data_IF_070295239899
#
_entry.id   IF_070295239899
#
_cell.length_a   1.000
_cell.length_b   1.000
_cell.length_c   1.000
_cell.angle_alpha   90.00
_cell.angle_beta   90.00
_cell.angle_gamma   90.00
#
_symmetry.space_group_name_H-M   'P 1'
#
loop_
_entity.id
_entity.type
_entity.pdbx_description
1 polymer ?
#
# COMPACT_ATOMS: atom_id res chain seq x y z
N UNK A 1 -9.91 4.99 -5.49
CA UNK A 1 -9.19 3.87 -5.45
C UNK A 1 -9.74 2.52 -6.00
N UNK A 2 -10.49 2.47 -6.91
CA UNK A 2 -11.12 1.11 -7.25
C UNK A 2 -10.10 1.22 -8.93
N UNK A 3 -10.72 2.61 -9.97
CA UNK A 3 -10.10 2.59 -11.33
C UNK A 3 -8.69 2.56 -10.87
N UNK A 4 -8.18 3.37 -9.85
CA UNK A 4 -6.56 3.73 -9.52
C UNK A 4 -5.53 2.35 -9.40
N UNK A 5 -6.41 1.88 -8.79
CA UNK A 5 -5.88 0.14 -8.25
C UNK A 5 -5.54 -0.75 -9.67
N UNK A 6 -6.74 -0.69 -10.18
CA UNK A 6 -7.04 -1.23 -11.32
C UNK A 6 -6.35 -0.97 -12.33
N UNK A 7 -6.05 0.47 -12.97
CA UNK A 7 -4.81 1.44 -13.87
C UNK A 7 -3.64 0.60 -13.62
N UNK A 8 -3.16 0.77 -12.29
CA UNK A 8 -1.99 0.22 -11.76
C UNK A 8 -1.79 -1.20 -11.90
N UNK A 9 -2.62 -1.88 -11.44
CA UNK A 9 -2.43 -3.75 -11.72
C UNK A 9 -2.26 -3.77 -13.31
N UNK A 10 -2.86 -3.59 -13.98
CA UNK A 10 -2.67 -3.44 -15.31
C UNK A 10 -1.51 -3.14 -16.31
N UNK A 11 -1.33 -1.76 -15.77
CA UNK A 11 0.33 -1.18 -16.39
C UNK A 11 1.23 -2.51 -15.38
N UNK A 12 1.31 -2.78 -13.81
CA UNK A 12 2.28 -3.58 -13.56
C UNK A 12 2.15 -4.73 -14.56
N UNK A 13 0.71 -5.57 -14.95
CA UNK A 13 1.00 -7.00 -15.69
C UNK A 13 1.46 -6.94 -17.16
N UNK A 14 1.05 -5.55 -17.89
CA UNK A 14 1.62 -5.53 -18.78
C UNK A 14 3.72 -5.29 -18.86
N UNK A 15 3.86 -4.34 -17.78
CA UNK A 15 5.59 -4.82 -17.81
C UNK A 15 6.27 -5.62 -17.07
N UNK A 16 4.99 -6.25 -16.18
CA UNK A 16 5.53 -7.66 -15.72
C UNK A 16 5.54 -9.06 -16.54
N UNK A 17 4.86 -9.19 -17.77
CA UNK A 17 4.56 -10.20 -18.55
C UNK A 17 5.38 -11.30 -18.61
N UNK A 18 6.83 -10.94 -19.05
CA UNK A 18 7.36 -11.98 -19.49
C UNK A 18 8.27 -12.35 -18.09
N UNK A 19 8.37 -11.62 -16.86
CA UNK A 19 9.02 -12.13 -15.64
C UNK A 19 7.95 -13.37 -15.02
N UNK A 20 6.44 -12.86 -15.23
CA UNK A 20 5.44 -13.31 -14.69
C UNK A 20 5.09 -14.93 -15.51
N UNK A 21 5.66 -14.91 -16.46
CA UNK A 21 5.44 -15.85 -17.63
C UNK A 21 6.61 -17.39 -16.59
N UNK A 22 7.58 -16.78 -16.17
CA UNK A 22 8.38 -17.43 -15.32
C UNK A 22 8.36 -18.14 -14.10
N UNK A 23 7.26 -17.66 -13.23
CA UNK A 23 7.24 -17.63 -11.59
C UNK A 23 5.90 -18.41 -11.79
N UNK A 24 6.10 -20.08 -11.20
CA UNK A 24 4.95 -20.44 -10.87
C UNK A 24 3.79 -19.78 -10.50
N UNK A 25 3.70 -19.25 -9.82
CA UNK A 25 2.85 -18.05 -9.13
C UNK A 25 1.68 -16.98 -9.97
N UNK A 26 2.33 -16.74 -11.02
CA UNK A 26 1.89 -15.62 -11.72
C UNK A 26 1.99 -16.04 -13.48
N UNK A 27 2.52 -17.34 -13.94
CA UNK A 27 2.38 -17.40 -15.12
C UNK A 27 1.02 -17.51 -15.75
N UNK A 28 0.22 -17.91 -15.18
CA UNK A 28 -1.44 -18.14 -15.42
C UNK A 28 -2.02 -16.60 -15.08
N UNK A 29 -1.44 -15.21 -14.62
CA UNK A 29 -2.04 -14.16 -14.93
C UNK A 29 -2.44 -13.48 -16.72
N UNK A 30 -3.59 -13.12 -16.59
CA UNK A 30 -4.12 -12.71 -18.49
C UNK A 30 -3.24 -12.23 -19.34
N UNK A 31 -2.59 -11.38 -19.13
CA UNK A 31 -1.81 -11.54 -19.92
C UNK A 31 -0.43 -11.99 -20.04
N UNK A 32 -0.17 -12.20 -18.97
CA UNK A 32 1.01 -13.18 -19.25
C UNK A 32 0.56 -14.75 -19.81
N UNK A 33 -0.40 -15.21 -18.93
CA UNK A 33 -1.23 -16.50 -19.53
C UNK A 33 -1.47 -16.47 -21.53
N UNK A 34 -1.52 -14.85 -22.17
CA UNK A 34 -1.85 -14.24 -23.52
C UNK A 34 -3.28 -14.47 -23.83
N UNK A 35 -4.24 -14.31 -22.72
CA UNK A 35 -5.38 -14.85 -22.59
C UNK A 35 -6.66 -13.01 -23.04
N UNK A 36 -5.56 -12.37 -22.56
CA UNK A 36 -5.38 -10.62 -22.78
C UNK A 36 -4.24 -10.45 -23.81
N UNK A 37 -4.94 -9.48 -24.77
CA UNK A 37 -3.45 -9.22 -25.44
C UNK A 37 -3.06 -7.93 -25.09
N UNK A 38 -1.79 -7.43 -25.03
CA UNK A 38 -1.11 -6.56 -24.40
C UNK A 38 -2.02 -4.96 -25.31
N UNK A 39 -2.47 -5.32 -26.16
CA UNK A 39 -3.12 -4.07 -26.58
C UNK A 39 -4.13 -3.79 -25.83
N UNK A 40 -5.46 -5.03 -25.76
CA UNK A 40 -6.38 -5.17 -25.10
C UNK A 40 -6.18 -4.49 -24.06
N UNK A 41 -5.53 -4.66 -22.64
CA UNK A 41 -4.78 -4.01 -21.64
C UNK A 41 -4.44 -2.93 -21.89
N UNK A 42 -3.73 -2.35 -22.66
CA UNK A 42 -3.58 -0.60 -22.97
C UNK A 42 -5.19 -0.10 -23.31
N UNK A 43 -5.76 -0.35 -23.87
CA UNK A 43 -7.58 -0.06 -24.19
C UNK A 43 -7.88 -0.12 -22.96
N UNK A 44 -8.05 -0.99 -22.21
CA UNK A 44 -8.55 -1.10 -21.02
C UNK A 44 -7.80 -0.03 -19.64
N UNK A 45 -6.82 -0.19 -19.87
CA UNK A 45 -5.80 1.47 -18.83
C UNK A 45 -6.09 2.31 -19.07
N UNK A 46 -6.22 2.71 -20.63
CA UNK A 46 -6.55 3.85 -21.25
C UNK A 46 -7.94 4.53 -20.34
N UNK A 47 -9.34 3.76 -20.81
CA UNK A 47 -10.35 4.04 -20.28
C UNK A 47 -10.34 4.26 -18.61
N UNK A 48 -9.52 3.45 -17.88
CA UNK A 48 -9.24 3.26 -16.32
C UNK A 48 -8.86 4.96 -16.15
N UNK A 49 -7.67 5.51 -16.94
CA UNK A 49 -6.98 7.13 -16.88
C UNK A 49 -8.03 8.07 -17.17
N UNK A 50 -8.76 7.36 -18.05
CA UNK A 50 -9.69 8.57 -18.48
C UNK A 50 -10.80 9.27 -17.92
N UNK A 51 -11.30 8.20 -16.80
CA UNK A 51 -12.38 8.09 -16.18
C UNK A 51 -11.38 9.12 -14.92
N UNK A 52 -10.58 8.30 -14.31
CA UNK A 52 -9.60 9.03 -13.67
C UNK A 52 -9.76 10.54 -13.71
N UNK A 53 -9.21 10.73 -14.89
CA UNK A 53 -8.42 12.56 -15.51
C UNK A 53 -10.20 13.46 -15.51
N UNK A 54 -10.89 12.33 -15.79
CA UNK A 54 -12.09 13.57 -15.84
C UNK A 54 -12.79 13.31 -14.34
N UNK A 55 -12.53 12.52 -13.37
CA UNK A 55 -12.98 13.03 -11.84
C UNK A 55 -12.33 13.81 -10.99
N UNK A 56 -10.97 14.54 -11.77
CA UNK A 56 -10.47 15.49 -10.87
C UNK A 56 -10.24 16.73 -11.99
N UNK A 57 -11.03 16.18 -13.00
CA UNK A 57 -10.56 17.59 -14.08
C UNK A 57 -11.08 18.62 -13.82
N UNK A 58 -12.15 19.25 -12.55
CA UNK A 58 -13.00 20.16 -12.09
C UNK A 58 -12.38 20.49 -10.74
N UNK A 59 -11.37 20.22 -9.95
CA UNK A 59 -10.40 20.37 -9.15
C UNK A 59 -9.59 21.24 -9.00
N UNK A 60 -9.06 21.61 -7.78
CA UNK A 60 -8.87 23.05 -8.14
C UNK A 60 -6.65 22.92 -8.90
N UNK A 61 -5.98 23.98 -9.27
CA UNK A 61 -4.85 23.56 -9.33
C UNK A 61 -3.93 22.68 -8.72
N UNK A 62 -3.72 22.54 -7.81
CA UNK A 62 -3.05 21.64 -6.70
C UNK A 62 -3.72 20.26 -6.70
N UNK A 63 -4.93 20.16 -6.51
CA UNK A 63 -5.34 19.55 -6.28
C UNK A 63 -5.50 18.06 -7.73
N UNK A 64 -5.75 18.90 -8.58
CA UNK A 64 -5.27 18.21 -10.28
C UNK A 64 -4.23 18.04 -10.46
N UNK A 65 -3.15 18.56 -9.77
CA UNK A 65 -1.31 18.22 -10.03
C UNK A 65 -1.36 17.17 -9.10
N UNK A 66 -1.91 17.12 -7.88
CA UNK A 66 -1.50 15.80 -7.22
C UNK A 66 -2.21 14.83 -7.42
N UNK A 67 -3.50 15.02 -8.10
CA UNK A 67 -4.16 13.77 -8.90
C UNK A 67 -3.55 13.28 -9.54
N UNK A 68 -2.75 14.28 -10.73
CA UNK A 68 -2.13 13.38 -11.83
C UNK A 68 -0.68 12.50 -11.55
N UNK A 69 -0.02 13.03 -10.43
CA UNK A 69 0.71 12.44 -9.28
C UNK A 69 0.57 10.62 -8.73
N UNK A 70 -0.57 11.18 -8.42
CA UNK A 70 -1.03 9.71 -7.86
C UNK A 70 -1.53 8.63 -8.59
N UNK A 71 -2.25 9.34 -9.97
CA UNK A 71 -3.10 8.10 -10.58
C UNK A 71 -1.94 7.66 -12.14
N UNK A 72 -0.97 8.17 -12.03
CA UNK A 72 -0.13 8.48 -13.43
C UNK A 72 1.42 8.18 -13.15
N UNK A 73 1.73 9.13 -12.50
CA UNK A 73 3.39 8.74 -12.10
C UNK A 73 3.65 8.06 -11.38
N UNK A 74 2.96 7.61 -10.01
CA UNK A 74 3.95 6.83 -8.68
C UNK A 74 3.01 5.40 -9.32
N UNK A 75 2.45 4.81 -10.21
CA UNK A 75 1.69 4.07 -10.41
C UNK A 75 2.84 3.19 -11.42
N UNK A 76 3.08 4.61 -12.62
CA UNK A 76 3.61 4.55 -14.06
C UNK A 76 5.04 3.70 -13.34
N UNK A 77 5.42 4.28 -12.40
CA UNK A 77 7.08 4.10 -11.87
C UNK A 77 7.58 3.33 -11.03
N UNK A 78 6.18 2.85 -10.43
CA UNK A 78 6.42 2.22 -9.52
C UNK A 78 6.51 0.12 -9.29
N UNK A 79 5.91 0.03 -10.95
CA UNK A 79 6.70 -1.66 -11.31
C UNK A 79 8.16 -1.69 -11.79
N UNK A 80 8.67 -0.32 -12.62
CA UNK A 80 10.24 -0.39 -12.48
C UNK A 80 11.34 -0.57 -11.31
N UNK A 81 10.44 0.02 -10.27
CA UNK A 81 11.43 0.06 -9.38
C UNK A 81 12.27 -1.01 -8.44
N UNK A 82 11.48 -2.22 -8.97
CA UNK A 82 12.21 -3.64 -8.25
C UNK A 82 13.52 -4.03 -9.30
N UNK A 83 13.36 -3.38 -10.44
CA UNK A 83 14.66 -3.26 -11.31
C UNK A 83 15.60 -2.56 -11.23
N UNK A 84 15.49 -1.16 -10.29
CA UNK A 84 16.67 -0.50 -9.65
C UNK A 84 17.17 0.05 -8.82
N UNK A 85 16.31 -0.33 -7.85
CA UNK A 85 16.48 -0.38 -6.34
C UNK A 85 15.61 -1.00 -5.60
N UNK A 86 16.57 -1.18 -3.92
CA UNK A 86 15.91 -2.41 -3.66
C UNK A 86 14.88 -1.84 -2.35
N UNK A 87 14.54 -0.71 -2.49
CA UNK A 87 13.29 -0.06 -2.28
C UNK A 87 11.94 0.18 -2.92
N UNK A 88 11.73 -1.05 -3.80
CA UNK A 88 10.41 -1.35 -4.60
C UNK A 88 9.34 -1.12 -3.70
N UNK A 89 9.03 -1.60 -2.65
CA UNK A 89 7.90 -1.49 -1.47
C UNK A 89 7.49 0.09 -0.78
N UNK A 90 8.70 0.92 -1.28
CA UNK A 90 8.30 2.14 -0.81
C UNK A 90 8.31 2.74 -1.59
N UNK A 91 8.06 2.55 -2.72
CA UNK A 91 7.80 3.35 -3.85
C UNK A 91 6.12 2.77 -4.52
N UNK A 92 6.35 1.56 -4.10
CA UNK A 92 4.28 0.93 -4.08
C UNK A 92 3.56 1.63 -2.69
N UNK A 93 4.40 2.03 -1.12
CA UNK A 93 3.50 2.89 -0.19
C UNK A 93 3.79 4.39 -0.55
N UNK A 94 4.23 4.98 -2.00
CA UNK A 94 3.89 6.30 -2.32
C UNK A 94 2.74 5.93 -3.11
N UNK A 95 2.53 5.55 -4.44
CA UNK A 95 1.73 5.23 -4.80
C UNK A 95 -0.04 5.09 -4.26
N UNK A 96 0.22 3.63 -3.02
CA UNK A 96 -0.81 3.31 -2.59
C UNK A 96 -1.72 3.96 -1.84
N UNK A 97 -0.77 4.79 -1.21
CA UNK A 97 -1.34 5.81 -0.09
C UNK A 97 -1.93 7.13 -0.21
N UNK A 98 -1.43 7.57 -1.33
CA UNK A 98 -2.20 9.20 -1.95
C UNK A 98 -3.49 9.07 -2.22
N UNK A 99 -4.25 7.77 -1.81
CA UNK A 99 -5.99 8.30 -1.94
C UNK A 99 -6.46 9.13 -0.46
N UNK A 100 -5.58 9.18 0.67
CA UNK A 100 -6.16 9.32 2.01
C UNK A 100 -5.69 11.38 1.44
N UNK A 101 -4.95 11.48 1.43
CA UNK A 101 -4.81 13.09 0.84
C UNK A 101 -5.61 13.65 -0.22
N UNK A 102 -5.68 12.98 -1.62
CA UNK A 102 -6.47 13.03 -2.38
C UNK A 102 -7.96 13.17 -2.17
N UNK A 103 -8.75 12.26 -1.19
CA UNK A 103 -9.80 12.49 -0.79
C UNK A 103 -10.11 13.78 -0.30
N UNK A 104 -8.98 14.68 0.75
CA UNK A 104 -9.16 15.27 1.22
C UNK A 104 -8.88 16.93 0.60
N UNK A 105 -8.19 16.83 -0.42
CA UNK A 105 -8.18 17.57 -1.19
C UNK A 105 -9.45 17.64 -2.09
N UNK A 106 -9.95 16.94 -2.60
CA UNK A 106 -11.31 16.98 -2.82
C UNK A 106 -12.41 17.40 -2.51
N UNK A 107 -12.09 17.75 -1.39
CA UNK A 107 -13.11 19.02 -0.02
C UNK A 107 -13.05 20.36 -0.45
N UNK A 108 -11.68 20.28 -1.49
CA UNK A 108 -11.53 21.59 -1.53
C UNK A 108 -10.57 22.61 -0.17
N UNK A 109 -10.33 21.75 0.52
CA UNK A 109 -9.30 21.87 1.71
C UNK A 109 -8.10 21.75 1.35
N UNK A 110 -6.81 22.30 1.88
CA UNK A 110 -5.74 22.36 1.99
C UNK A 110 -5.03 21.03 2.54
N UNK A 111 -3.74 20.31 2.15
CA UNK A 111 -3.49 19.40 3.58
C UNK A 111 -3.06 19.50 4.67
N UNK A 112 -4.23 19.39 6.03
CA UNK A 112 -3.49 19.39 7.26
C UNK A 112 -2.48 18.66 7.36
N UNK A 113 -1.62 19.20 8.83
CA UNK A 113 -0.49 17.91 9.67
C UNK A 113 -1.23 16.49 9.60
N UNK A 114 -2.51 16.76 9.89
CA UNK A 114 -2.90 15.07 10.77
C UNK A 114 -3.30 14.69 9.40
N UNK A 115 -3.63 14.82 7.96
CA UNK A 115 -3.38 14.21 6.55
C UNK A 115 -1.93 13.83 6.67
N UNK A 116 -1.39 14.50 6.46
CA UNK A 116 0.27 14.50 6.02
C UNK A 116 0.93 13.19 7.01
N UNK A 117 0.85 13.26 8.89
CA UNK A 117 1.21 12.19 9.44
C UNK A 117 0.62 10.76 8.96
N UNK A 118 -1.21 11.12 8.79
CA UNK A 118 -1.47 9.80 8.65
C UNK A 118 -1.13 9.35 7.25
N UNK A 119 -0.54 9.94 6.39
CA UNK A 119 0.27 9.72 5.01
C UNK A 119 1.37 8.56 5.25
N UNK A 120 2.08 9.52 6.19
CA UNK A 120 3.81 8.71 6.55
C UNK A 120 3.11 7.47 7.29
N UNK A 121 2.07 7.50 7.86
CA UNK A 121 2.05 5.88 8.84
C UNK A 121 1.56 5.14 8.16
N UNK A 122 0.80 5.30 7.13
CA UNK A 122 0.30 4.08 6.27
C UNK A 122 1.42 3.81 5.21
N UNK A 123 2.25 5.02 4.59
CA UNK A 123 3.78 4.51 4.02
C UNK A 123 4.36 3.39 4.46
N UNK A 124 4.34 3.73 6.51
CA UNK A 124 5.02 2.66 6.73
C UNK A 124 4.72 1.58 7.15
N UNK A 125 3.52 1.67 7.35
CA UNK A 125 2.16 0.49 6.90
C UNK A 125 2.30 -0.79 5.92
N UNK A 126 2.92 0.16 4.80
CA UNK A 126 3.04 -0.53 3.35
C UNK A 126 4.47 -1.02 3.49
N UNK A 127 5.37 -0.62 3.74
CA UNK A 127 6.75 -0.72 4.36
C UNK A 127 6.52 -1.89 5.20
N UNK A 128 6.04 -2.07 5.99
CA UNK A 128 5.75 -3.15 6.59
C UNK A 128 5.08 -4.25 6.25
N UNK A 129 3.51 -4.34 5.59
CA UNK A 129 3.14 -5.88 5.30
C UNK A 129 4.11 -5.70 3.83
N UNK A 130 4.32 -5.17 3.21
CA UNK A 130 4.64 -5.36 1.82
C UNK A 130 6.34 -6.18 1.87
N UNK A 131 6.89 -5.83 2.88
CA UNK A 131 8.38 -6.06 2.94
C UNK A 131 7.92 -8.18 3.43
N UNK A 132 6.84 -8.11 4.50
CA UNK A 132 6.48 -9.36 5.00
C UNK A 132 6.00 -10.46 3.53
N UNK A 133 5.26 -10.04 2.85
CA UNK A 133 4.90 -10.31 1.41
C UNK A 133 6.01 -10.41 0.58
N UNK A 134 7.22 -9.62 0.46
CA UNK A 134 8.37 -9.94 -0.29
C UNK A 134 9.18 -10.89 0.37
N UNK A 135 9.22 -11.64 1.64
CA UNK A 135 9.91 -12.59 2.12
C UNK A 135 9.24 -13.95 1.30
N UNK A 136 8.04 -13.92 0.85
CA UNK A 136 7.29 -15.11 0.67
C UNK A 136 7.97 -15.49 -0.66
N UNK A 137 8.44 -15.16 -1.37
CA UNK A 137 9.20 -15.06 -2.34
C UNK A 137 10.64 -14.84 -2.93
N UNK A 138 11.19 -14.79 -1.56
CA UNK A 138 12.54 -14.11 -1.51
C UNK A 138 13.75 -15.18 -2.14
N UNK A 139 13.64 -16.99 -2.00
CA UNK A 139 14.19 -17.60 -2.84
C UNK A 139 14.68 -17.26 -4.26
N UNK A 140 13.52 -17.00 -4.80
CA UNK A 140 12.84 -16.79 -6.20
C UNK A 140 13.61 -15.46 -6.78
N UNK A 141 13.08 -14.37 -6.05
CA UNK A 141 13.64 -12.82 -6.41
C UNK A 141 15.20 -13.19 -6.86
N UNK A 142 16.12 -13.58 -5.86
CA UNK A 142 17.41 -13.43 -5.48
C UNK A 142 18.18 -14.46 -7.05
N UNK A 143 17.15 -15.55 -7.56
CA UNK A 143 17.60 -15.88 -9.05
C UNK A 143 17.10 -15.07 -10.15
N UNK A 144 15.86 -14.66 -9.98
CA UNK A 144 15.54 -13.72 -11.06
C UNK A 144 16.11 -11.71 -10.97
N UNK A 145 17.03 -11.86 -9.97
CA UNK A 145 17.88 -10.50 -9.69
C UNK A 145 16.41 -9.84 -9.39
N UNK A 146 15.62 -9.79 -8.98
CA UNK A 146 14.47 -8.94 -8.44
C UNK A 146 15.03 -8.22 -6.95
N UNK A 147 15.10 -6.92 -7.05
CA UNK A 147 15.57 -6.49 -5.29
C UNK A 147 14.08 -6.41 -4.50
N UNK A 148 14.24 -6.16 -3.75
CA UNK A 148 13.34 -5.85 -2.45
C UNK A 148 13.70 -5.80 -1.40
N UNK A 149 12.85 -5.13 -0.25
CA UNK A 149 13.16 -4.73 1.24
C UNK A 149 13.67 -6.28 1.68
N UNK A 150 12.97 -7.09 1.98
CA UNK A 150 13.38 -8.51 2.37
C UNK A 150 14.62 -8.81 1.81
N UNK A 151 15.50 -8.72 0.83
CA UNK A 151 16.40 -9.01 0.29
C UNK A 151 17.57 -8.05 1.28
N UNK A 152 17.31 -6.25 1.06
CA UNK A 152 17.92 -5.19 1.66
C UNK A 152 18.20 -5.56 3.34
N UNK A 153 17.31 -5.63 4.02
CA UNK A 153 17.28 -6.25 5.28
C UNK A 153 17.81 -6.86 5.73
N UNK A 154 18.05 -7.78 5.19
CA UNK A 154 18.66 -9.47 5.86
C UNK A 154 18.32 -9.54 7.06
N UNK A 155 19.39 -9.83 7.88
CA UNK A 155 19.10 -10.05 9.71
C UNK A 155 18.84 -8.84 10.00
N UNK A 156 18.41 -8.12 9.87
CA UNK A 156 17.65 -6.99 10.12
C UNK A 156 16.27 -6.95 10.19
N UNK A 157 15.79 -7.71 9.34
CA UNK A 157 14.46 -7.45 8.80
C UNK A 157 13.46 -6.79 10.10
N UNK A 158 13.06 -8.41 11.06
CA UNK A 158 12.43 -7.90 11.81
C UNK A 158 12.58 -6.74 13.08
N UNK A 159 14.20 -6.25 13.56
CA UNK A 159 14.05 -4.93 13.90
C UNK A 159 13.38 -3.45 12.86
N UNK A 160 13.88 -3.56 11.99
CA UNK A 160 13.37 -2.52 10.97
C UNK A 160 11.70 -2.98 10.73
N UNK A 161 11.20 -3.99 10.64
CA UNK A 161 9.87 -4.02 10.51
C UNK A 161 9.31 -3.50 11.77
N UNK A 162 9.29 -3.67 13.15
CA UNK A 162 9.53 -2.89 14.48
C UNK A 162 8.95 -1.81 14.06
N UNK A 163 10.68 -0.95 13.80
CA UNK A 163 10.20 0.46 13.67
C UNK A 163 9.03 0.74 12.27
N UNK A 164 8.97 0.20 11.94
CA UNK A 164 7.60 0.46 10.32
C UNK A 164 6.32 0.45 11.51
N UNK A 165 6.14 -0.43 12.03
CA UNK A 165 4.95 -0.66 12.89
C UNK A 165 4.79 0.19 14.03
N UNK A 166 5.87 0.54 14.92
CA UNK A 166 6.08 1.86 15.73
C UNK A 166 5.42 3.11 14.81
N UNK A 167 5.83 3.40 14.10
CA UNK A 167 5.42 4.80 13.17
C UNK A 167 4.65 4.83 13.02
N UNK A 168 4.01 3.83 12.29
CA UNK A 168 2.64 3.52 11.85
C UNK A 168 1.41 3.85 12.84
N UNK A 169 2.05 3.08 14.16
CA UNK A 169 0.64 3.52 15.41
C UNK A 169 1.38 4.82 16.00
N UNK A 170 2.29 5.31 15.81
CA UNK A 170 2.71 6.58 16.53
C UNK A 170 1.97 7.83 15.56
N UNK A 171 1.85 7.42 14.47
CA UNK A 171 1.39 8.33 13.49
C UNK A 171 -0.65 8.24 13.47
N UNK A 172 -0.81 6.98 13.84
CA UNK A 172 -2.51 6.93 14.31
C UNK A 172 -2.21 7.94 15.68
N UNK A 173 -1.69 8.11 16.36
CA UNK A 173 -2.08 8.41 17.89
C UNK A 173 -1.95 9.58 17.40
N UNK A 174 -0.76 10.13 17.23
CA UNK A 174 -0.54 11.89 17.10
C UNK A 174 -1.84 12.43 16.07
N UNK A 175 -2.09 11.97 14.79
CA UNK A 175 -3.05 12.30 14.28
C UNK A 175 -4.55 12.37 14.74
N UNK A 176 -4.49 11.08 15.86
CA UNK A 176 -6.05 10.89 16.30
C UNK A 176 -6.10 12.36 17.38
N UNK A 177 -4.87 12.45 18.43
CA UNK A 177 -4.58 13.51 19.08
C UNK A 177 -4.85 15.00 18.56
N UNK A 178 -4.34 15.09 17.03
CA UNK A 178 -4.57 16.00 16.75
C UNK A 178 -6.13 16.59 16.60
N UNK A 179 -6.79 15.84 15.63
CA UNK A 179 -8.63 15.81 15.90
C UNK A 179 -9.14 15.59 17.03
N UNK A 180 -8.39 15.38 18.23
CA UNK A 180 -9.54 15.23 19.36
C UNK A 180 -9.93 14.17 19.19
N UNK A 181 -9.38 12.91 18.88
CA UNK A 181 -10.42 11.57 18.75
C UNK A 181 -10.25 11.20 20.09
N UNK A 182 -11.28 10.54 20.30
CA UNK A 182 -11.34 9.85 21.71
C UNK A 182 -11.66 8.55 22.35
N UNK A 183 -11.80 7.88 23.26
CA UNK A 183 -11.24 6.84 23.52
C UNK A 183 -11.79 5.63 23.06
N UNK A 184 -13.00 5.93 21.95
CA UNK A 184 -12.73 4.27 21.05
C UNK A 184 -11.97 4.35 20.02
N UNK A 185 -11.75 5.53 19.79
CA UNK A 185 -10.65 5.95 18.70
C UNK A 185 -9.07 5.28 19.52
N UNK A 186 -9.07 5.81 20.42
CA UNK A 186 -7.26 5.59 21.24
C UNK A 186 -6.95 3.61 21.53
N UNK A 187 -8.09 3.33 21.75
CA UNK A 187 -8.29 1.76 22.18
C UNK A 187 -8.69 0.85 21.68
N UNK A 188 -9.53 1.27 20.17
CA UNK A 188 -9.38 0.34 19.35
C UNK A 188 -8.35 0.37 17.98
N UNK A 189 -8.51 1.39 17.55
CA UNK A 189 -7.80 1.42 16.17
C UNK A 189 -5.84 1.64 16.87
N UNK A 190 -5.74 2.58 17.76
CA UNK A 190 -4.25 2.69 18.17
C UNK A 190 -3.61 1.54 19.12
N UNK A 191 -4.20 1.22 20.56
CA UNK A 191 -4.07 0.38 21.28
C UNK A 191 -3.92 -0.98 20.75
N UNK A 192 -5.13 -1.28 20.44
CA UNK A 192 -5.95 -2.60 19.61
C UNK A 192 -5.02 -2.84 18.22
N UNK A 193 -4.67 -2.01 17.27
CA UNK A 193 -3.47 -1.99 16.24
C UNK A 193 -2.16 -2.45 16.99
N UNK A 194 -1.83 -1.56 17.77
CA UNK A 194 -0.27 -1.36 18.60
C UNK A 194 -0.10 -3.33 18.97
N UNK A 195 -1.38 -3.41 19.48
CA UNK A 195 -1.21 -5.03 20.18
C UNK A 195 -1.18 -6.44 18.93
N UNK A 196 -2.13 -6.09 18.06
CA UNK A 196 -2.45 -6.83 16.84
C UNK A 196 -0.44 -6.79 15.58
N UNK A 197 -0.21 -5.76 15.75
CA UNK A 197 0.94 -5.72 14.59
C UNK A 197 2.24 -6.41 16.04
N UNK A 198 2.37 -5.50 16.98
CA UNK A 198 3.30 -6.68 18.01
C UNK A 198 3.24 -8.12 17.89
N UNK A 199 1.95 -8.65 17.90
CA UNK A 199 1.93 -9.89 18.22
C UNK A 199 1.98 -10.95 16.80
N UNK A 200 1.68 -10.23 15.46
CA UNK A 200 1.89 -10.54 14.21
C UNK A 200 3.28 -10.83 14.19
N UNK A 201 4.39 -9.70 14.26
CA UNK A 201 5.83 -9.48 14.30
C UNK A 201 6.57 -10.77 15.87
N UNK A 202 6.13 -10.72 16.63
CA UNK A 202 6.56 -11.98 17.45
C UNK A 202 6.42 -13.50 17.26
N UNK A 203 5.56 -13.40 16.42
CA UNK A 203 4.82 -14.81 16.13
C UNK A 203 5.46 -15.68 14.65
N UNK A 204 5.14 -14.43 13.87
CA UNK A 204 5.43 -14.67 12.11
C UNK A 204 7.13 -15.11 11.80
N UNK A 205 7.14 -16.35 11.44
CA UNK A 205 8.42 -17.08 10.82
C UNK A 205 8.53 -16.29 9.43
N UNK A 206 9.50 -15.71 8.99
CA UNK A 206 9.72 -15.00 7.99
C UNK A 206 10.43 -15.61 6.98
N UNK A 207 11.17 -17.19 7.61
CA UNK A 207 11.44 -17.91 6.40
C UNK A 207 10.49 -18.91 5.77
N UNK A 208 9.42 -19.05 6.25
CA UNK A 208 7.87 -19.31 5.91
C UNK A 208 7.22 -18.89 4.91
N UNK A 209 7.06 -19.19 3.66
CA UNK A 209 6.42 -18.36 2.28
C UNK A 209 4.68 -18.46 2.91
N UNK A 210 4.08 -19.89 3.45
CA UNK A 210 2.73 -19.37 3.87
C UNK A 210 2.54 -18.97 4.96
N UNK A 211 3.51 -18.76 6.06
CA UNK A 211 3.41 -18.09 7.43
C UNK A 211 3.02 -16.56 7.08
N UNK A 212 4.08 -15.82 6.27
CA UNK A 212 4.07 -15.01 5.17
C UNK A 212 2.75 -14.23 4.61
N UNK A 213 2.19 -15.40 3.73
CA UNK A 213 1.28 -14.82 3.15
C UNK A 213 -0.08 -15.01 3.99
N UNK A 214 -0.15 -15.42 5.00
CA UNK A 214 -1.06 -15.72 6.10
C UNK A 214 -1.13 -14.63 6.93
N UNK A 215 -0.19 -13.99 7.29
CA UNK A 215 -0.14 -12.53 7.69
C UNK A 215 -0.15 -11.44 7.04
N UNK A 216 0.27 -11.63 5.70
CA UNK A 216 0.07 -10.41 4.72
C UNK A 216 -1.46 -10.33 4.66
N UNK A 217 -2.22 -11.60 4.33
CA UNK A 217 -3.44 -11.28 4.49
C UNK A 217 -4.75 -11.24 4.83
N UNK A 218 -4.09 -11.45 6.46
CA UNK A 218 -4.94 -11.40 7.81
C UNK A 218 -4.70 -9.66 8.03
N UNK A 219 -3.61 -9.29 7.37
CA UNK A 219 -3.32 -7.62 7.55
C UNK A 219 -4.09 -7.04 7.32
N UNK A 220 -4.24 -7.63 6.18
CA UNK A 220 -5.54 -6.39 4.87
C UNK A 220 -6.70 -6.53 5.95
N UNK A 221 -7.39 -7.44 6.12
CA UNK A 221 -8.97 -7.35 6.81
C UNK A 221 -8.50 -6.74 8.39
N UNK A 222 -7.60 -7.33 9.46
CA UNK A 222 -7.86 -7.49 10.90
C UNK A 222 -7.52 -5.67 11.04
N UNK A 223 -6.37 -5.13 10.18
CA UNK A 223 -5.77 -3.89 11.05
C UNK A 223 -6.51 -2.75 10.57
N UNK A 224 -7.17 -2.99 9.11
CA UNK A 224 -7.70 -2.02 8.50
C UNK A 224 -8.82 -1.77 9.22
N UNK A 225 -9.48 -3.12 9.54
CA UNK A 225 -10.90 -3.19 10.29
C UNK A 225 -11.34 -2.53 11.76
N UNK A 226 -9.77 -2.80 12.50
CA UNK A 226 -9.24 -2.05 13.54
C UNK A 226 -9.57 -0.31 13.64
N UNK A 227 -8.98 -0.12 12.61
CA UNK A 227 -8.60 1.46 12.43
C UNK A 227 -9.69 1.43 12.05
N UNK A 228 -10.89 1.11 11.30
CA UNK A 228 -12.08 1.82 10.68
C UNK A 228 -13.11 1.49 11.46
N UNK A 229 -13.31 0.80 12.93
CA UNK A 229 -14.08 0.21 13.75
C UNK A 229 -14.38 1.56 14.61
N UNK A 230 -12.59 1.70 15.13
CA UNK A 230 -12.26 2.33 16.50
C UNK A 230 -12.69 3.94 16.07
N UNK A 231 -12.50 4.47 15.05
CA UNK A 231 -13.02 5.27 13.64
C UNK A 231 -14.46 5.33 14.23
N UNK A 232 -14.91 4.76 13.51
CA UNK A 232 -16.72 4.82 13.65
C UNK A 232 -16.95 4.73 14.90
N UNK A 233 -16.73 3.73 16.09
CA UNK A 233 -17.31 4.03 17.07
C UNK A 233 -17.22 5.17 17.92
N UNK A 234 -15.88 6.21 17.29
CA UNK A 234 -15.26 7.09 18.38
C UNK A 234 -16.36 8.27 17.71
N UNK A 235 -16.61 8.02 16.14
CA UNK A 235 -17.88 9.34 16.22
C UNK A 235 -18.98 8.95 16.28
N UNK A 236 -19.76 7.82 16.15
CA UNK A 236 -20.99 7.34 16.44
C UNK A 236 -21.21 8.38 18.00
N UNK A 237 -20.12 7.91 18.87
CA UNK A 237 -20.43 8.17 20.33
C UNK A 237 -19.80 9.86 20.36
N UNK A 238 -19.97 10.16 19.72
CA UNK A 238 -19.32 11.96 19.23
C UNK A 238 -20.56 12.79 18.69
N UNK A 239 -21.77 12.11 18.34
CA UNK A 239 -23.06 12.69 17.53
C UNK A 239 -23.81 12.93 18.95
#
# INVERSE_FOLDING_TARGET
>A
MFLSAGAGCIWNDILDREFDRKVERTKNRPIAAGTISVFGGLVFLFVHIAILIRMIWNFDAFAFRFGLLSIIVLPGIYPLMKRITYWPQAWLGLAMNTGGPMAWLALGQGLPVSILILFAGTWAWTMWYDTIYACQDKRDDVNAGVKSTALLFGTWIKPILFAFAYSLVASLYIAGAINNMGFYYNTISVAGGALYLTRDMLTIDLDSPKACWDSFHRNGFTFGGLVWVGVLADYLTSL
#
